data_IF_776968816194
#
_entry.id   IF_776968816194
#
_cell.length_a   1.000
_cell.length_b   1.000
_cell.length_c   1.000
_cell.angle_alpha   90.00
_cell.angle_beta   90.00
_cell.angle_gamma   90.00
#
_symmetry.space_group_name_H-M   'P 1'
#
loop_
_entity.id
_entity.type
_entity.pdbx_description
1 polymer ?
#
# COMPACT_ATOMS: atom_id res chain seq x y z
N UNK A 1 -10.28 -5.13 18.88
CA UNK A 1 -11.04 -5.23 17.68
C UNK A 1 -12.28 -4.76 17.26
N UNK A 2 -12.28 -3.38 16.46
CA UNK A 2 -13.64 -2.86 16.49
C UNK A 2 -14.21 -3.18 14.64
N UNK A 3 -14.91 -3.91 14.92
CA UNK A 3 -15.62 -4.36 13.59
C UNK A 3 -16.43 -3.11 12.89
N UNK A 4 -16.32 -2.48 11.87
CA UNK A 4 -16.98 -1.75 11.02
C UNK A 4 -17.72 -2.49 10.35
N UNK A 5 -19.23 -2.49 9.72
CA UNK A 5 -20.12 -2.62 8.75
C UNK A 5 -20.32 -1.65 7.41
N UNK A 6 -20.13 -1.92 6.29
CA UNK A 6 -20.81 -1.08 5.43
C UNK A 6 -21.72 -1.41 4.73
N UNK A 7 -22.42 -0.89 4.36
CA UNK A 7 -24.09 -1.17 4.19
C UNK A 7 -23.48 -0.73 2.62
N UNK A 8 -23.64 -1.71 1.36
CA UNK A 8 -23.21 -0.96 0.06
C UNK A 8 -24.55 -1.37 -0.83
N UNK A 9 -25.29 -0.41 -1.55
CA UNK A 9 -26.46 -0.64 -1.93
C UNK A 9 -25.88 -0.52 -3.64
N UNK A 10 -26.32 -1.75 -4.70
CA UNK A 10 -26.17 -1.53 -5.67
C UNK A 10 -27.31 -2.40 -6.43
N UNK A 11 -27.13 -2.12 -7.72
CA UNK A 11 -28.53 -2.16 -8.60
C UNK A 11 -28.82 -3.94 -9.04
N UNK A 12 -29.88 -4.10 -9.12
CA UNK A 12 -30.26 -5.66 -8.67
C UNK A 12 -29.28 -6.42 -10.18
N UNK A 13 -29.30 -6.33 -11.15
CA UNK A 13 -28.30 -7.01 -12.39
C UNK A 13 -26.51 -7.07 -11.20
N UNK A 14 -26.09 -6.01 -11.22
CA UNK A 14 -24.89 -6.02 -10.78
C UNK A 14 -24.89 -7.01 -9.35
N UNK A 15 -26.01 -7.03 -8.37
CA UNK A 15 -25.78 -7.87 -7.70
C UNK A 15 -26.27 -9.33 -7.67
N UNK A 16 -27.02 -9.50 -8.87
CA UNK A 16 -27.33 -11.08 -9.61
C UNK A 16 -25.83 -11.55 -10.27
N UNK A 17 -25.12 -10.72 -10.92
CA UNK A 17 -23.92 -10.97 -11.06
C UNK A 17 -22.87 -11.36 -10.26
N UNK A 18 -23.03 -10.38 -9.47
CA UNK A 18 -21.36 -10.97 -8.22
C UNK A 18 -21.90 -12.38 -7.59
N UNK A 19 -23.57 -12.60 -7.32
CA UNK A 19 -24.11 -13.78 -6.73
C UNK A 19 -23.46 -14.98 -7.85
N UNK A 20 -23.27 -14.71 -9.57
CA UNK A 20 -23.15 -16.10 -9.84
C UNK A 20 -21.44 -16.03 -9.68
N UNK A 21 -20.83 -14.83 -10.09
CA UNK A 21 -19.34 -14.78 -10.10
C UNK A 21 -18.93 -15.77 -8.37
N UNK A 22 -19.56 -15.19 -7.30
CA UNK A 22 -19.12 -15.84 -6.19
C UNK A 22 -19.24 -17.71 -6.05
N UNK A 23 -20.35 -18.11 -7.18
CA UNK A 23 -20.56 -19.44 -6.99
C UNK A 23 -19.55 -20.06 -7.61
N UNK A 24 -19.09 -19.39 -9.44
CA UNK A 24 -17.80 -19.84 -9.65
C UNK A 24 -16.63 -19.38 -9.13
N UNK A 25 -16.50 -18.68 -8.00
CA UNK A 25 -15.24 -18.58 -7.61
C UNK A 25 -14.91 -19.58 -6.15
N UNK A 26 -16.24 -20.23 -5.90
CA UNK A 26 -16.40 -20.68 -4.31
C UNK A 26 -16.01 -19.35 -3.12
N UNK A 27 -15.99 -18.32 -3.64
CA UNK A 27 -15.93 -17.42 -2.34
C UNK A 27 -17.41 -16.57 -1.88
N UNK A 28 -17.48 -16.30 -0.94
CA UNK A 28 -18.59 -15.17 -0.74
C UNK A 28 -19.07 -13.75 -1.01
N UNK A 29 -20.17 -13.56 -1.39
CA UNK A 29 -20.27 -11.85 -1.84
C UNK A 29 -19.47 -11.00 -1.57
N UNK A 30 -19.21 -11.32 -0.17
CA UNK A 30 -18.68 -9.98 0.52
C UNK A 30 -17.07 -10.11 0.58
N UNK A 31 -16.37 -10.57 0.37
CA UNK A 31 -15.41 -11.28 -0.18
C UNK A 31 -14.91 -10.32 -1.21
N UNK A 32 -15.67 -10.80 -2.36
CA UNK A 32 -15.44 -10.21 -4.10
C UNK A 32 -15.90 -8.75 -3.79
N UNK A 33 -16.21 -8.30 -2.74
CA UNK A 33 -16.78 -7.20 -2.73
C UNK A 33 -15.62 -6.54 -2.57
N UNK A 34 -15.45 -6.78 -0.88
CA UNK A 34 -13.84 -6.34 -0.45
C UNK A 34 -12.39 -6.75 -1.19
N UNK A 35 -12.15 -7.54 -2.31
CA UNK A 35 -11.50 -7.50 -3.00
C UNK A 35 -11.68 -6.78 -4.13
N UNK A 36 -12.71 -5.83 -4.71
CA UNK A 36 -12.88 -5.03 -5.64
C UNK A 36 -12.85 -3.74 -4.52
N UNK A 37 -13.15 -3.42 -3.81
CA UNK A 37 -12.93 -2.35 -3.32
C UNK A 37 -11.91 -1.94 -2.95
N UNK A 38 -10.96 -3.00 -2.49
CA UNK A 38 -9.43 -2.88 -2.19
C UNK A 38 -8.56 -2.54 -3.37
N UNK A 39 -8.68 -3.20 -4.63
CA UNK A 39 -8.18 -2.90 -5.55
C UNK A 39 -8.73 -1.63 -6.59
N UNK A 40 -9.79 -1.51 -6.41
CA UNK A 40 -10.61 -0.12 -7.23
C UNK A 40 -9.97 1.41 -6.51
N UNK A 41 -9.87 1.28 -5.03
CA UNK A 41 -10.02 2.32 -4.05
C UNK A 41 -8.40 2.20 -3.16
N UNK A 42 -7.61 1.27 -3.74
CA UNK A 42 -5.99 1.31 -3.12
C UNK A 42 -6.34 1.52 -1.61
N UNK A 43 -7.02 0.94 -0.51
CA UNK A 43 -7.70 1.21 0.52
C UNK A 43 -6.21 1.05 1.52
N UNK A 44 -4.92 0.92 1.05
CA UNK A 44 -3.99 1.50 2.21
C UNK A 44 -4.23 3.11 1.89
N UNK A 45 -4.78 3.79 2.95
CA UNK A 45 -4.94 5.42 3.11
C UNK A 45 -3.89 5.85 3.87
N UNK A 46 -2.50 5.70 3.24
CA UNK A 46 -1.64 7.11 3.69
C UNK A 46 -1.99 7.96 2.66
N UNK A 47 -3.29 8.83 3.48
CA UNK A 47 -2.89 10.03 2.87
C UNK A 47 -1.78 11.22 2.48
N UNK A 48 -1.14 10.48 2.00
CA UNK A 48 0.12 11.22 1.58
C UNK A 48 0.22 12.08 0.46
N UNK A 49 0.31 13.18 0.90
CA UNK A 49 0.36 14.29 -0.52
C UNK A 49 0.69 14.03 -1.40
N UNK A 50 0.88 14.67 -2.62
CA UNK A 50 1.05 14.00 -4.13
C UNK A 50 2.96 14.30 -3.59
N UNK A 51 3.08 15.27 -3.28
CA UNK A 51 4.62 15.29 -3.32
C UNK A 51 5.22 14.20 -2.50
N UNK A 52 4.82 13.82 -1.51
CA UNK A 52 4.92 12.35 -0.25
C UNK A 52 5.22 10.99 -1.59
N UNK A 53 3.95 11.11 -1.72
CA UNK A 53 3.60 9.71 -3.13
C UNK A 53 5.09 9.62 -3.73
N UNK A 54 5.25 10.98 -4.50
CA UNK A 54 6.56 10.87 -5.62
C UNK A 54 8.13 10.49 -4.82
N UNK A 55 7.67 11.00 -3.30
CA UNK A 55 9.21 11.21 -2.78
C UNK A 55 9.38 9.72 -2.67
N UNK A 56 7.88 8.67 -2.15
CA UNK A 56 7.82 7.33 -1.50
C UNK A 56 8.05 6.36 -3.11
N UNK A 57 7.70 6.83 -3.96
CA UNK A 57 8.12 6.17 -4.80
C UNK A 57 9.51 6.29 -5.86
N UNK A 58 9.91 7.47 -5.80
CA UNK A 58 11.04 7.67 -5.62
C UNK A 58 12.50 6.95 -4.66
N UNK A 59 12.53 7.09 -3.24
CA UNK A 59 12.87 6.25 -2.37
C UNK A 59 12.60 4.83 -3.00
N UNK A 60 11.56 4.05 -3.54
CA UNK A 60 11.30 2.57 -3.65
C UNK A 60 12.13 2.12 -5.09
N UNK A 61 12.49 3.08 -5.76
CA UNK A 61 12.79 3.00 -7.21
C UNK A 61 14.53 3.56 -6.73
N UNK A 62 15.17 4.07 -5.82
CA UNK A 62 16.69 3.66 -5.17
C UNK A 62 16.88 5.19 -6.06
N UNK A 63 16.43 6.38 -6.24
CA UNK A 63 16.41 7.56 -6.81
C UNK A 63 17.03 8.53 -5.72
N UNK A 64 16.22 8.47 -4.51
CA UNK A 64 16.75 9.39 -3.04
C UNK A 64 16.70 8.36 -2.23
N UNK A 65 17.81 8.71 -0.85
CA UNK A 65 18.14 8.30 0.39
C UNK A 65 16.51 8.21 1.32
N UNK A 66 17.06 8.08 2.44
CA UNK A 66 15.88 7.67 3.62
C UNK A 66 15.82 8.82 4.00
N UNK A 67 16.93 9.57 3.80
CA UNK A 67 17.12 11.37 4.66
C UNK A 67 16.56 12.06 3.72
N UNK A 68 16.27 11.45 2.69
CA UNK A 68 15.47 12.51 2.19
C UNK A 68 13.97 12.18 1.96
N UNK A 69 13.98 11.09 1.91
CA UNK A 69 12.44 10.52 2.46
C UNK A 69 12.42 11.30 3.19
N UNK A 70 12.92 11.60 4.51
CA UNK A 70 11.99 11.74 5.95
C UNK A 70 11.93 13.29 6.07
N UNK A 71 12.60 14.24 5.24
CA UNK A 71 12.39 15.69 5.01
C UNK A 71 10.98 15.86 4.48
N UNK A 72 10.54 14.65 3.07
CA UNK A 72 9.78 14.89 2.30
C UNK A 72 9.02 14.81 3.07
N UNK A 73 8.65 13.53 3.99
CA UNK A 73 7.57 12.86 4.67
C UNK A 73 7.28 13.70 6.17
N UNK A 74 8.09 15.08 6.63
CA UNK A 74 8.13 15.48 7.15
C UNK A 74 8.35 14.58 9.12
N UNK A 75 9.08 13.75 8.72
CA UNK A 75 9.77 13.15 9.84
C UNK A 75 10.85 12.40 9.84
N UNK A 76 11.66 12.30 11.32
CA UNK A 76 12.86 11.76 11.44
C UNK A 76 13.32 10.47 11.18
N UNK A 77 14.62 10.66 10.26
CA UNK A 77 14.63 8.87 9.87
C UNK A 77 14.47 7.42 10.54
N UNK A 78 14.20 7.88 12.12
CA UNK A 78 13.69 6.78 12.99
C UNK A 78 11.97 6.69 12.39
N UNK A 79 11.51 7.65 12.32
CA UNK A 79 9.72 8.00 11.86
C UNK A 79 9.71 7.21 11.13
N UNK A 80 10.87 7.54 10.08
CA UNK A 80 10.26 7.09 8.58
C UNK A 80 10.73 5.55 8.36
N UNK A 81 11.49 4.94 9.08
CA UNK A 81 11.40 3.12 9.06
C UNK A 81 10.64 2.87 9.51
N UNK A 82 10.09 3.36 10.98
CA UNK A 82 8.63 2.83 11.46
C UNK A 82 7.50 2.72 10.78
N UNK A 83 7.35 3.84 9.91
CA UNK A 83 6.27 4.51 9.01
C UNK A 83 6.73 3.38 7.67
N UNK A 84 7.67 3.29 7.20
CA UNK A 84 8.00 1.61 6.07
C UNK A 84 7.89 0.40 6.27
N UNK A 85 7.74 0.16 7.37
CA UNK A 85 7.47 -1.30 8.46
C UNK A 85 6.05 -1.24 8.34
N UNK A 86 5.79 -0.20 8.99
CA UNK A 86 4.12 -0.49 9.65
C UNK A 86 2.89 -0.48 8.12
N UNK A 87 3.73 -0.13 7.19
CA UNK A 87 3.17 0.33 5.30
C UNK A 87 3.63 -0.76 4.45
N UNK A 88 4.71 -2.28 5.35
CA UNK A 88 5.17 -3.21 4.54
C UNK A 88 5.75 -2.62 3.08
N UNK A 89 6.51 -1.20 3.38
CA UNK A 89 7.07 -1.12 1.86
C UNK A 89 9.02 -0.93 2.83
N UNK A 90 9.14 -2.05 1.66
CA UNK A 90 10.70 -2.62 1.21
C UNK A 90 10.95 -1.10 1.95
N UNK A 91 11.99 -1.47 3.36
CA UNK A 91 13.39 -0.51 2.90
C UNK A 91 14.79 -1.16 2.43
N UNK A 92 15.38 0.06 1.90
CA UNK A 92 16.17 -0.38 0.37
C UNK A 92 17.48 -0.25 1.17
N UNK A 93 17.65 -1.30 2.49
CA UNK A 93 18.72 -0.94 3.30
C UNK A 93 19.73 -2.54 2.98
N UNK A 94 19.50 -2.79 1.90
CA UNK A 94 19.96 -3.86 0.89
C UNK A 94 21.40 -3.39 0.53
N UNK A 95 22.23 -2.92 1.80
CA UNK A 95 24.03 -3.35 1.77
C UNK A 95 24.28 -4.43 0.92
N UNK A 96 24.48 -4.17 -0.40
CA UNK A 96 25.14 -4.87 -1.18
C UNK A 96 26.93 -5.28 -0.40
N UNK A 97 27.70 -6.64 -0.47
CA UNK A 97 28.36 -6.83 -0.30
C UNK A 97 29.65 -6.15 -1.44
N UNK A 98 28.65 -5.77 -3.03
CA UNK A 98 29.60 -5.52 -3.42
C UNK A 98 30.24 -3.62 -3.16
N UNK A 99 28.92 -2.75 -2.38
CA UNK A 99 29.30 -1.89 -2.19
C UNK A 99 30.65 -1.35 -1.07
N UNK A 100 31.35 -2.23 -0.47
CA UNK A 100 32.26 -2.74 -0.01
C UNK A 100 34.07 -2.87 -0.64
N UNK A 101 33.45 -3.02 -2.05
CA UNK A 101 34.68 -3.28 -3.55
C UNK A 101 34.81 -1.63 -3.86
N UNK A 102 34.00 -0.69 -3.54
CA UNK A 102 33.95 0.67 -4.18
C UNK A 102 34.69 1.14 -3.30
N UNK A 103 34.86 1.31 -2.11
CA UNK A 103 35.46 2.12 -0.97
C UNK A 103 37.14 2.18 -0.28
N UNK A 104 37.44 1.71 -1.47
CA UNK A 104 39.33 2.13 -1.43
C UNK A 104 39.55 3.30 -2.19
#
# INVERSE_FOLDING_TARGET
MHTSVIHIKMKPKTAQDLKLLSKKRAMPVGELIRQAVSQCYQLETIELAQRQRQALSAYQGGYISIGKLSEEMGMTAIETRRWLEEHEVSQNNVFSNDDLKNAR
#
